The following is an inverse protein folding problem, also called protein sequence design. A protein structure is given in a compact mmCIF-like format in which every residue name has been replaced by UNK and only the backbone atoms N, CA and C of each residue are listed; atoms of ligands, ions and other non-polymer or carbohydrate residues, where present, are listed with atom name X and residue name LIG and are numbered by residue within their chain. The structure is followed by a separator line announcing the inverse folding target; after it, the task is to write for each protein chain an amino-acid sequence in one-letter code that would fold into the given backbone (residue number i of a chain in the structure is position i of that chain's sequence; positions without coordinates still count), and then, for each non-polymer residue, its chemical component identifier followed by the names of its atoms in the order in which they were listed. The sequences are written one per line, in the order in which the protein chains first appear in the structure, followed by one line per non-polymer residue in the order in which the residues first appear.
data_IF_068339918296
#
_entry.id   IF_068339918296
#
_cell.length_a   1.000
_cell.length_b   1.000
_cell.length_c   1.000
_cell.angle_alpha   90.00
_cell.angle_beta   90.00
_cell.angle_gamma   90.00
#
_symmetry.space_group_name_H-M   'P 1'
#
loop_
_entity.id
_entity.type
_entity.pdbx_description
1 polymer ?
#
# COMPACT_ATOMS: atom_id res chain seq x y z
N UNK A 1 -3.33 -39.37 8.30
CA UNK A 1 -3.57 -38.23 9.47
C UNK A 1 -4.08 -37.26 8.61
N UNK A 2 -5.39 -36.75 9.11
CA UNK A 2 -6.63 -35.33 8.66
C UNK A 2 -5.36 -34.26 8.93
N UNK A 3 -5.42 -33.77 8.12
CA UNK A 3 -4.92 -32.59 9.17
C UNK A 3 -5.28 -31.49 8.81
N UNK A 4 -5.16 -30.14 10.40
CA UNK A 4 -6.16 -29.01 10.21
C UNK A 4 -5.68 -28.32 9.10
N UNK A 5 -6.60 -27.18 9.05
CA UNK A 5 -5.64 -26.03 7.89
C UNK A 5 -6.53 -24.46 8.78
N UNK A 6 -5.62 -23.85 8.19
CA UNK A 6 -6.20 -22.30 8.70
C UNK A 6 -5.98 -21.79 7.25
N UNK A 7 -7.44 -21.11 6.76
CA UNK A 7 -7.85 -20.54 5.35
C UNK A 7 -8.05 -18.93 5.82
N UNK A 8 -7.24 -18.01 5.08
CA UNK A 8 -7.60 -16.69 4.28
C UNK A 8 -8.62 -16.25 3.87
N UNK A 9 -9.74 -15.78 4.42
CA UNK A 9 -11.37 -14.94 4.26
C UNK A 9 -11.09 -13.15 3.56
N UNK A 10 -11.72 -13.43 2.94
CA UNK A 10 -11.85 -12.08 2.04
C UNK A 10 -11.53 -10.33 3.00
N UNK A 11 -12.29 -10.83 4.36
CA UNK A 11 -12.39 -10.00 5.42
C UNK A 11 -11.51 -9.63 6.80
N UNK A 12 -10.20 -9.87 6.17
CA UNK A 12 -9.37 -9.89 6.74
C UNK A 12 -9.56 -11.44 8.17
N UNK A 13 -10.42 -12.00 8.12
CA UNK A 13 -10.61 -12.90 9.07
C UNK A 13 -9.81 -14.03 9.05
N UNK A 14 -9.64 -15.14 9.73
CA UNK A 14 -9.13 -16.83 9.74
C UNK A 14 -9.96 -17.45 9.99
N UNK A 15 -10.06 -18.26 8.86
CA UNK A 15 -11.30 -19.83 9.22
C UNK A 15 -9.94 -20.67 9.52
N UNK A 16 -10.37 -21.13 10.84
CA UNK A 16 -9.39 -22.74 11.18
C UNK A 16 -10.32 -23.84 11.21
N UNK A 17 -9.40 -24.86 10.61
CA UNK A 17 -10.47 -25.59 10.39
C UNK A 17 -9.59 -26.99 10.98
N UNK A 18 -10.14 -27.72 12.11
CA UNK A 18 -9.40 -28.56 13.04
C UNK A 18 -10.25 -30.50 12.88
N UNK A 19 -9.47 -31.08 12.17
CA UNK A 19 -10.07 -32.08 12.54
C UNK A 19 -10.10 -32.77 14.18
N UNK A 20 -11.42 -32.42 14.87
CA UNK A 20 -11.60 -32.69 15.99
C UNK A 20 -11.12 -34.40 16.51
N UNK A 21 -10.62 -35.07 17.20
CA UNK A 21 -10.73 -36.54 17.26
C UNK A 21 -11.62 -36.95 18.24
N UNK A 22 -12.62 -36.28 19.00
CA UNK A 22 -13.93 -36.20 19.64
C UNK A 22 -14.95 -36.15 19.37
N UNK A 23 -16.20 -37.54 19.56
CA UNK A 23 -17.16 -37.53 18.33
C UNK A 23 -17.95 -35.98 19.76
N UNK A 24 -19.10 -35.31 19.32
CA UNK A 24 -20.17 -34.23 19.84
C UNK A 24 -20.89 -34.64 20.69
N UNK A 25 -21.03 -36.05 20.64
CA UNK A 25 -21.82 -36.88 22.00
C UNK A 25 -20.59 -37.13 23.10
N UNK A 26 -19.53 -37.21 22.79
CA UNK A 26 -18.41 -37.90 23.61
C UNK A 26 -18.78 -36.70 25.13
N UNK A 27 -19.06 -37.71 26.64
CA UNK A 27 -18.96 -36.78 27.67
C UNK A 27 -17.41 -36.64 28.23
N UNK A 28 -16.56 -37.53 28.21
CA UNK A 28 -15.45 -37.14 28.57
C UNK A 28 -14.18 -37.23 27.53
N UNK A 29 -12.76 -36.60 27.40
CA UNK A 29 -12.03 -37.04 27.33
C UNK A 29 -11.16 -37.98 27.09
N UNK A 30 -10.82 -38.57 28.56
CA UNK A 30 -10.09 -39.70 29.24
C UNK A 30 -10.88 -40.79 29.32
N UNK A 31 -12.06 -41.06 28.60
CA UNK A 31 -12.78 -42.46 27.89
C UNK A 31 -12.32 -43.55 28.57
N UNK A 32 -12.93 -44.81 28.87
CA UNK A 32 -11.83 -45.78 28.79
C UNK A 32 -11.62 -46.80 27.42
N UNK A 33 -11.14 -47.28 26.67
CA UNK A 33 -10.57 -47.65 25.93
C UNK A 33 -11.71 -48.56 24.99
N UNK A 34 -13.03 -49.31 25.69
CA UNK A 34 -14.23 -49.52 24.90
C UNK A 34 -14.94 -48.16 24.76
N UNK A 35 -15.24 -47.40 25.43
CA UNK A 35 -16.01 -46.12 24.58
C UNK A 35 -15.34 -45.62 23.49
N UNK A 36 -13.68 -45.60 23.74
CA UNK A 36 -12.51 -44.77 22.11
C UNK A 36 -12.80 -45.48 21.14
N UNK A 37 -13.24 -46.65 21.56
CA UNK A 37 -13.41 -47.64 19.90
C UNK A 37 -14.33 -47.19 19.74
N UNK A 38 -15.88 -47.37 20.14
CA UNK A 38 -17.04 -47.23 19.86
C UNK A 38 -17.01 -45.64 19.00
N UNK A 39 -16.65 -44.85 19.89
CA UNK A 39 -16.75 -43.18 18.95
C UNK A 39 -15.20 -43.72 17.95
N UNK A 40 -14.52 -44.38 17.27
CA UNK A 40 -13.60 -44.09 16.43
C UNK A 40 -13.98 -44.58 15.79
N UNK A 41 -15.51 -45.38 15.01
CA UNK A 41 -15.84 -45.87 14.13
C UNK A 41 -16.51 -44.93 13.49
N UNK A 42 -16.83 -43.46 14.02
CA UNK A 42 -17.75 -43.07 13.67
C UNK A 42 -17.45 -41.91 12.92
N UNK A 43 -17.97 -41.16 12.03
CA UNK A 43 -17.15 -40.04 10.86
C UNK A 43 -17.20 -38.81 11.65
N UNK A 44 -16.45 -37.85 12.59
CA UNK A 44 -16.53 -37.01 13.43
C UNK A 44 -16.37 -35.52 12.33
N UNK A 45 -17.51 -34.64 12.81
CA UNK A 45 -17.29 -33.54 11.42
C UNK A 45 -15.95 -32.14 11.93
N UNK A 46 -15.54 -32.02 11.04
CA UNK A 46 -14.47 -30.86 11.75
C UNK A 46 -15.01 -30.06 12.07
N UNK A 47 -13.86 -29.66 13.42
CA UNK A 47 -14.72 -27.77 14.05
C UNK A 47 -14.04 -26.85 13.08
N UNK A 48 -15.06 -25.64 12.82
CA UNK A 48 -14.61 -24.28 12.04
C UNK A 48 -14.61 -23.44 12.73
N UNK A 49 -13.74 -22.71 13.10
CA UNK A 49 -13.59 -21.39 13.97
C UNK A 49 -13.62 -20.23 13.32
N UNK A 50 -13.97 -19.19 13.24
CA UNK A 50 -13.69 -18.09 12.57
C UNK A 50 -12.68 -17.30 13.53
N UNK A 51 -11.75 -16.41 13.47
CA UNK A 51 -11.18 -15.59 14.26
C UNK A 51 -10.56 -14.09 13.81
N UNK A 52 -10.45 -13.65 14.51
CA UNK A 52 -9.58 -12.36 14.11
C UNK A 52 -8.09 -12.61 14.31
N UNK A 53 -7.34 -12.10 13.56
CA UNK A 53 -6.06 -12.03 13.68
C UNK A 53 -5.31 -11.51 15.05
N UNK A 54 -5.65 -10.12 15.08
CA UNK A 54 -5.23 -9.39 16.70
C UNK A 54 -6.18 -10.12 17.93
N UNK A 55 -6.73 -11.11 17.63
CA UNK A 55 -7.50 -11.92 19.08
C UNK A 55 -6.03 -12.74 19.54
N UNK A 56 -5.85 -12.51 20.95
CA UNK A 56 -5.01 -13.83 21.73
C UNK A 56 -5.05 -15.20 21.42
N UNK A 57 -4.39 -15.96 21.58
CA UNK A 57 -4.35 -17.60 21.82
C UNK A 57 -5.03 -18.24 22.53
N UNK A 58 -5.10 -17.22 23.44
CA UNK A 58 -6.17 -17.63 24.94
C UNK A 58 -7.85 -17.64 24.65
N UNK A 59 -8.01 -16.41 23.57
CA UNK A 59 -9.24 -16.47 23.03
C UNK A 59 -9.43 -17.94 22.37
N UNK A 60 -8.52 -18.06 21.39
CA UNK A 60 -8.98 -19.01 20.92
C UNK A 60 -8.72 -20.57 21.00
N UNK A 61 -8.19 -20.45 23.10
CA UNK A 61 -8.01 -21.44 23.63
C UNK A 61 -9.28 -21.85 23.87
N UNK A 62 -10.74 -20.82 24.36
CA UNK A 62 -11.41 -21.16 25.18
C UNK A 62 -12.82 -21.56 24.20
N UNK A 63 -12.05 -21.07 22.74
CA UNK A 63 -13.33 -21.50 21.26
C UNK A 63 -13.13 -23.10 21.57
N UNK A 64 -12.18 -23.56 21.63
CA UNK A 64 -11.86 -24.74 21.41
C UNK A 64 -11.45 -25.55 22.73
N UNK A 65 -11.58 -25.06 23.90
CA UNK A 65 -12.71 -26.01 25.27
C UNK A 65 -13.81 -25.77 25.07
N UNK A 66 -14.83 -25.10 24.43
CA UNK A 66 -15.98 -24.68 24.48
C UNK A 66 -16.48 -26.26 23.34
N UNK A 67 -16.08 -26.41 23.14
CA UNK A 67 -16.23 -27.15 21.46
C UNK A 67 -15.36 -28.96 21.74
N UNK A 68 -15.24 -29.16 23.14
CA UNK A 68 -14.46 -30.34 23.86
C UNK A 68 -15.11 -30.55 24.84
N UNK A 69 -15.05 -32.35 25.00
CA UNK A 69 -15.70 -32.45 26.42
C UNK A 69 -14.79 -32.52 27.58
N UNK A 70 -15.54 -32.01 28.49
CA UNK A 70 -14.91 -31.99 29.86
C UNK A 70 -13.71 -33.51 29.95
N UNK A 71 -12.66 -33.17 30.83
CA UNK A 71 -12.10 -34.02 31.65
C UNK A 71 -12.11 -34.33 33.19
N UNK A 72 -12.37 -35.81 33.48
CA UNK A 72 -12.78 -36.41 34.92
C UNK A 72 -11.28 -36.25 35.24
N UNK A 73 -11.47 -36.04 36.46
CA UNK A 73 -9.89 -35.77 37.18
C UNK A 73 -10.98 -36.08 38.84
N UNK A 74 -9.97 -36.50 39.56
CA UNK A 74 -10.32 -37.01 40.84
C UNK A 74 -10.53 -35.79 41.38
N UNK A 75 -11.59 -35.69 42.03
CA UNK A 75 -12.42 -34.89 42.59
C UNK A 75 -13.42 -33.62 41.67
N UNK A 76 -13.58 -34.17 40.61
CA UNK A 76 -14.52 -32.95 39.75
C UNK A 76 -14.43 -32.81 38.44
N UNK A 77 -15.13 -32.16 37.46
CA UNK A 77 -15.07 -32.23 35.82
C UNK A 77 -14.01 -31.10 35.95
N UNK A 78 -12.80 -31.02 34.79
CA UNK A 78 -11.59 -29.51 34.61
C UNK A 78 -11.81 -29.62 33.06
N UNK A 79 -12.12 -28.71 32.51
CA UNK A 79 -11.83 -28.17 31.20
C UNK A 79 -10.28 -28.28 30.68
N UNK A 80 -10.37 -29.17 29.73
CA UNK A 80 -8.59 -29.32 29.44
C UNK A 80 -7.97 -28.15 28.65
N UNK A 81 -6.58 -28.29 29.50
CA UNK A 81 -5.68 -26.99 29.20
C UNK A 81 -5.25 -27.05 27.41
N UNK A 82 -5.10 -26.39 26.89
CA UNK A 82 -5.32 -25.96 25.62
C UNK A 82 -3.67 -25.90 25.13
N UNK A 83 -2.12 -26.24 24.83
CA UNK A 83 -1.19 -25.42 24.12
C UNK A 83 -0.53 -25.53 22.36
N UNK A 84 -0.47 -24.55 22.15
CA UNK A 84 0.03 -23.89 20.67
C UNK A 84 1.55 -24.45 20.78
N UNK A 85 2.17 -25.26 19.73
CA UNK A 85 3.45 -24.96 19.63
C UNK A 85 3.55 -24.80 17.97
N UNK A 86 5.30 -24.22 17.54
CA UNK A 86 5.49 -23.95 16.55
C UNK A 86 6.89 -24.55 16.65
N UNK A 87 7.72 -24.71 15.01
CA UNK A 87 8.84 -25.24 14.91
C UNK A 87 9.61 -23.97 15.43
N UNK A 88 10.52 -24.22 16.25
CA UNK A 88 11.66 -23.44 16.68
C UNK A 88 13.05 -23.96 16.31
N UNK A 89 13.69 -22.23 15.36
CA UNK A 89 15.32 -22.24 14.88
C UNK A 89 16.30 -22.72 15.86
N UNK A 90 16.20 -23.12 17.15
CA UNK A 90 16.83 -24.80 17.82
C UNK A 90 17.53 -25.52 17.14
N UNK A 91 18.47 -25.34 16.45
CA UNK A 91 19.05 -26.73 15.57
C UNK A 91 19.65 -27.20 17.56
N UNK A 92 19.68 -27.74 18.12
CA UNK A 92 20.68 -28.36 19.19
C UNK A 92 21.84 -29.11 18.44
N UNK A 93 21.01 -29.77 17.53
CA UNK A 93 21.83 -30.55 16.84
C UNK A 93 23.81 -30.48 16.28
N UNK A 94 24.22 -29.09 16.19
CA UNK A 94 24.80 -28.80 15.37
C UNK A 94 26.44 -28.98 16.62
N UNK A 95 26.01 -29.54 17.54
CA UNK A 95 28.37 -29.75 17.85
C UNK A 95 29.00 -30.87 17.48
N UNK A 96 28.84 -31.54 16.14
CA UNK A 96 29.63 -31.93 15.42
C UNK A 96 29.72 -32.16 14.18
N UNK A 97 28.89 -31.43 13.47
CA UNK A 97 29.16 -31.24 12.15
C UNK A 97 29.00 -30.55 10.96
N UNK A 98 29.95 -29.12 11.54
CA UNK A 98 30.90 -28.31 10.16
C UNK A 98 31.82 -27.53 11.11
N UNK A 99 32.79 -27.77 11.57
CA UNK A 99 33.99 -26.83 11.68
C UNK A 99 34.69 -26.38 10.78
N UNK A 100 34.18 -25.91 9.41
CA UNK A 100 34.47 -25.16 8.29
C UNK A 100 33.75 -23.92 7.87
N UNK A 101 31.85 -23.22 8.81
CA UNK A 101 31.70 -22.03 8.47
C UNK A 101 31.91 -21.18 9.52
N UNK A 102 32.79 -21.07 10.57
CA UNK A 102 33.15 -20.37 11.99
C UNK A 102 33.25 -19.05 11.45
N UNK A 103 33.44 -18.15 11.07
CA UNK A 103 34.21 -16.91 10.30
C UNK A 103 33.13 -15.60 10.04
N UNK A 104 31.71 -15.98 10.01
CA UNK A 104 31.37 -15.35 9.33
C UNK A 104 29.67 -15.22 10.12
N UNK A 105 29.37 -15.81 10.92
CA UNK A 105 27.55 -15.71 11.46
C UNK A 105 27.12 -15.87 12.79
N UNK A 106 28.12 -15.14 13.52
CA UNK A 106 27.80 -14.96 15.24
C UNK A 106 27.12 -14.14 15.02
N UNK A 107 27.05 -12.57 14.22
CA UNK A 107 26.23 -11.91 14.72
C UNK A 107 24.37 -12.13 14.33
N UNK A 108 24.18 -13.73 13.67
CA UNK A 108 22.43 -14.04 13.21
C UNK A 108 22.21 -14.72 14.50
N UNK A 109 22.79 -14.78 15.76
CA UNK A 109 21.70 -16.07 16.59
C UNK A 109 20.89 -15.59 17.49
N UNK A 110 20.83 -14.53 17.34
CA UNK A 110 19.54 -13.61 18.11
C UNK A 110 18.45 -13.01 17.26
N UNK A 111 18.65 -13.45 15.60
CA UNK A 111 17.85 -13.18 14.75
C UNK A 111 17.58 -14.13 14.15
N UNK A 112 15.54 -14.63 14.33
CA UNK A 112 14.85 -14.99 13.56
C UNK A 112 14.91 -15.54 12.02
N UNK A 113 14.86 -16.50 11.86
CA UNK A 113 15.06 -16.90 10.64
C UNK A 113 13.40 -17.15 9.88
N UNK A 114 13.25 -16.20 8.53
CA UNK A 114 11.92 -16.13 8.53
C UNK A 114 11.99 -16.89 6.77
N UNK A 115 10.68 -17.58 6.34
CA UNK A 115 11.17 -17.56 5.26
C UNK A 115 9.76 -17.72 4.31
N UNK A 116 8.42 -17.35 5.37
CA UNK A 116 7.64 -17.03 4.63
C UNK A 116 6.76 -17.95 3.77
N UNK A 117 7.00 -19.29 3.73
CA UNK A 117 6.78 -20.25 3.00
C UNK A 117 5.91 -21.41 3.53
N UNK A 118 5.61 -21.15 4.37
CA UNK A 118 4.58 -21.90 5.45
C UNK A 118 4.44 -23.33 5.24
N UNK A 119 3.15 -23.71 4.44
CA UNK A 119 3.11 -25.50 4.39
C UNK A 119 3.65 -25.64 2.62
N UNK A 120 3.87 -24.41 2.17
CA UNK A 120 4.56 -24.59 1.11
C UNK A 120 5.93 -25.00 0.93
N UNK A 121 6.81 -24.86 2.50
CA UNK A 121 8.75 -24.91 2.70
C UNK A 121 8.81 -26.57 2.56
N UNK A 122 10.14 -26.58 1.86
CA UNK A 122 10.53 -27.79 1.94
C UNK A 122 10.44 -28.56 2.86
N UNK A 123 9.91 -30.06 2.94
CA UNK A 123 10.11 -31.05 4.42
C UNK A 123 11.50 -31.27 4.74
N UNK A 124 11.78 -30.89 6.14
CA UNK A 124 12.72 -31.31 7.11
C UNK A 124 12.18 -33.15 6.98
N UNK A 125 13.22 -33.54 6.92
CA UNK A 125 13.51 -35.18 7.48
C UNK A 125 13.74 -35.42 8.73
N UNK A 126 13.99 -34.42 9.41
CA UNK A 126 14.34 -34.61 10.81
C UNK A 126 13.48 -34.05 11.36
N UNK A 127 13.53 -34.73 12.62
CA UNK A 127 12.82 -34.20 13.93
C UNK A 127 12.59 -32.48 13.93
N UNK A 128 11.43 -32.13 13.78
CA UNK A 128 11.56 -30.48 14.06
C UNK A 128 10.90 -30.24 15.74
N UNK A 129 11.78 -29.29 16.00
CA UNK A 129 12.04 -28.55 17.91
C UNK A 129 10.48 -27.93 18.10
N UNK A 130 9.73 -28.68 18.71
CA UNK A 130 9.01 -27.80 19.08
C UNK A 130 8.78 -26.65 20.33
N UNK A 131 8.40 -25.58 20.07
CA UNK A 131 8.57 -24.78 21.82
C UNK A 131 6.69 -24.25 21.95
N UNK A 132 6.85 -24.30 22.79
CA UNK A 132 5.37 -23.43 23.57
C UNK A 132 5.08 -22.20 23.60
N UNK A 133 3.87 -21.73 22.79
CA UNK A 133 3.67 -20.28 23.20
C UNK A 133 3.05 -19.99 24.28
N UNK A 134 2.87 -18.67 24.28
CA UNK A 134 2.46 -17.63 24.97
C UNK A 134 0.98 -17.58 25.04
N UNK A 135 -0.13 -17.81 25.89
CA UNK A 135 -1.79 -17.56 25.50
C UNK A 135 -2.11 -16.36 25.64
N UNK A 136 -1.24 -15.20 25.74
CA UNK A 136 -1.18 -13.91 25.14
C UNK A 136 -0.49 -13.39 24.00
N UNK A 137 -0.05 -13.69 23.07
CA UNK A 137 0.39 -13.70 21.94
C UNK A 137 -0.98 -13.83 20.53
N UNK A 138 -0.94 -12.60 20.11
CA UNK A 138 -1.87 -12.47 19.10
C UNK A 138 -1.60 -13.73 18.18
N UNK A 139 -2.76 -13.97 17.43
CA UNK A 139 -3.16 -15.44 16.43
C UNK A 139 -2.20 -14.74 14.90
N UNK A 140 -2.34 -14.31 14.77
CA UNK A 140 -1.85 -12.83 13.93
C UNK A 140 0.13 -13.12 13.37
N UNK A 141 0.38 -13.21 15.07
CA UNK A 141 2.24 -13.14 15.21
C UNK A 141 1.72 -14.46 15.30
N UNK A 142 1.19 -15.11 15.80
CA UNK A 142 1.73 -16.72 15.68
C UNK A 142 1.52 -17.76 14.86
N UNK A 143 0.83 -17.28 13.59
CA UNK A 143 0.85 -17.51 12.75
C UNK A 143 1.73 -17.47 11.72
N UNK A 144 2.28 -15.82 11.65
CA UNK A 144 3.79 -15.14 11.08
C UNK A 144 4.83 -16.32 11.18
N UNK A 145 4.77 -16.31 13.08
CA UNK A 145 6.21 -16.86 13.33
C UNK A 145 6.12 -18.97 12.58
N UNK A 146 4.71 -19.33 12.74
CA UNK A 146 5.01 -20.45 12.57
C UNK A 146 4.95 -20.49 11.11
N UNK A 147 4.56 -19.45 9.99
CA UNK A 147 5.05 -19.96 8.90
C UNK A 147 6.36 -20.43 8.28
N UNK A 148 7.56 -20.02 9.46
CA UNK A 148 8.99 -20.84 9.03
C UNK A 148 8.83 -22.39 8.70
N UNK A 149 7.81 -22.77 9.70
CA UNK A 149 7.43 -24.25 9.30
C UNK A 149 6.66 -24.45 8.42
N UNK A 150 6.24 -25.83 8.45
CA UNK A 150 5.19 -26.22 7.82
C UNK A 150 3.93 -26.24 8.12
N UNK A 151 3.97 -26.29 9.68
CA UNK A 151 2.64 -26.96 10.51
C UNK A 151 2.69 -26.54 11.99
N UNK A 152 1.68 -25.97 12.14
CA UNK A 152 1.70 -25.87 13.91
C UNK A 152 0.97 -27.19 14.62
N UNK A 153 1.69 -27.19 15.83
CA UNK A 153 0.57 -28.13 16.86
C UNK A 153 -0.10 -27.80 17.55
N UNK A 154 -1.12 -28.32 18.03
CA UNK A 154 -2.24 -27.76 18.99
C UNK A 154 -2.31 -29.43 19.97
N UNK A 155 -1.63 -29.52 21.26
CA UNK A 155 -1.73 -29.92 22.00
C UNK A 155 -3.43 -29.72 22.81
N UNK A 156 -4.21 -30.61 23.51
CA UNK A 156 -5.13 -30.91 24.04
C UNK A 156 -4.97 -31.84 25.10
N UNK A 157 -5.19 -31.81 26.83
CA UNK A 157 -4.56 -31.94 27.72
C UNK A 157 -5.54 -33.58 27.58
N UNK A 158 -5.18 -33.98 28.15
CA UNK A 158 -5.88 -35.87 28.12
C UNK A 158 -6.05 -36.67 26.87
N UNK A 159 -5.46 -35.88 25.75
CA UNK A 159 -5.36 -36.36 24.22
C UNK A 159 -3.91 -36.69 23.58
N UNK A 160 -3.00 -37.52 23.71
CA UNK A 160 -1.75 -38.61 23.29
C UNK A 160 -1.70 -37.89 22.19
N UNK A 161 -2.27 -37.53 21.05
CA UNK A 161 -2.12 -36.79 19.71
C UNK A 161 -1.72 -35.83 19.30
N UNK A 162 -1.64 -34.90 19.22
CA UNK A 162 -0.78 -33.73 18.92
C UNK A 162 -1.55 -33.26 17.49
N UNK A 163 -2.71 -32.19 17.44
CA UNK A 163 -3.34 -31.87 16.45
C UNK A 163 -2.23 -31.40 15.56
N UNK A 164 -2.29 -31.51 14.12
CA UNK A 164 -1.19 -30.79 13.05
C UNK A 164 -2.04 -29.88 12.18
N UNK A 165 -1.61 -28.83 12.22
CA UNK A 165 -2.41 -27.30 11.00
C UNK A 165 -1.49 -26.87 10.37
N UNK A 166 -1.85 -27.01 9.33
CA UNK A 166 -1.13 -26.51 7.79
C UNK A 166 -1.04 -24.63 8.25
N UNK A 167 -0.06 -24.00 8.21
CA UNK A 167 0.06 -22.71 8.09
C UNK A 167 -0.19 -22.02 6.57
N UNK A 168 -0.84 -20.89 6.63
CA UNK A 168 -1.04 -20.38 4.99
C UNK A 168 0.82 -19.56 4.83
N UNK A 169 0.88 -19.56 3.47
CA UNK A 169 1.73 -19.37 3.01
C UNK A 169 1.67 -17.65 2.68
N UNK A 170 2.78 -17.07 2.43
CA UNK A 170 2.79 -15.47 1.30
C UNK A 170 1.51 -15.46 0.61
N UNK A 171 1.68 -16.53 -0.29
CA UNK A 171 0.93 -16.60 -1.52
C UNK A 171 -0.90 -16.88 -1.07
N UNK A 172 -0.90 -17.63 0.47
CA UNK A 172 -2.42 -18.01 0.96
C UNK A 172 -3.18 -16.62 1.11
N UNK A 173 -2.28 -16.16 2.11
CA UNK A 173 -2.29 -14.56 2.80
C UNK A 173 -2.60 -13.70 1.72
N UNK A 174 -2.09 -13.61 0.90
CA UNK A 174 -2.26 -12.58 -0.20
C UNK A 174 -3.07 -12.61 -1.23
N UNK A 175 -3.72 -13.80 -1.30
CA UNK A 175 -4.69 -14.98 -2.76
C UNK A 175 -5.59 -13.71 -3.38
N UNK A 176 -6.57 -13.28 -1.64
CA UNK A 176 -7.57 -12.36 -2.60
C UNK A 176 -7.27 -10.70 -2.62
N UNK A 177 -5.95 -10.74 -1.61
CA UNK A 177 -5.31 -9.00 -2.26
C UNK A 177 -5.12 -8.71 -3.65
N UNK A 178 -4.33 -9.84 -3.98
CA UNK A 178 -3.47 -10.05 -5.45
C UNK A 178 -4.97 -9.99 -6.68
N UNK A 179 -5.74 -11.25 -6.35
CA UNK A 179 -7.25 -11.33 -7.42
C UNK A 179 -7.87 -9.80 -7.33
N UNK A 180 -8.01 -9.18 -6.08
CA UNK A 180 -8.38 -7.86 -6.41
C UNK A 180 -7.58 -6.93 -7.11
N UNK A 181 -6.38 -7.05 -6.70
CA UNK A 181 -4.95 -5.97 -7.65
C UNK A 181 -5.36 -6.44 -9.02
N UNK A 182 -5.08 -7.76 -9.56
CA UNK A 182 -5.29 -8.15 -11.07
C UNK A 182 -7.00 -7.81 -11.46
N UNK A 183 -7.69 -7.44 -10.62
CA UNK A 183 -9.07 -7.00 -11.49
C UNK A 183 -9.05 -5.39 -11.66
N UNK A 184 -8.42 -4.73 -10.55
CA UNK A 184 -8.17 -2.72 -10.68
C UNK A 184 -7.07 -2.80 -11.52
N UNK A 185 -6.09 -3.88 -11.48
CA UNK A 185 -4.98 -3.65 -13.17
C UNK A 185 -5.81 -3.24 -14.16
N UNK A 186 -6.38 -4.38 -14.97
CA UNK A 186 -7.28 -4.57 -15.50
C UNK A 186 -7.82 -3.32 -16.33
N UNK A 187 -8.58 -3.06 -15.49
CA UNK A 187 -9.72 -1.83 -15.06
C UNK A 187 -8.52 -0.51 -16.05
N UNK A 188 -7.35 -0.42 -14.99
CA UNK A 188 -6.54 0.32 -14.92
C UNK A 188 -5.97 0.80 -16.51
N UNK A 189 -5.47 -0.43 -16.89
CA UNK A 189 -4.70 -0.61 -17.99
C UNK A 189 -5.76 -0.18 -19.21
N UNK A 190 -7.59 -0.38 -18.83
CA UNK A 190 -8.42 -0.12 -20.25
C UNK A 190 -8.34 1.29 -20.03
N UNK A 191 -8.41 2.41 -18.94
CA UNK A 191 -8.88 3.46 -18.97
C UNK A 191 -7.39 4.29 -19.17
N UNK A 192 -5.97 3.45 -19.08
CA UNK A 192 -4.83 3.96 -19.02
C UNK A 192 -4.52 4.44 -20.76
N UNK A 193 -5.51 2.92 -21.77
CA UNK A 193 -5.13 3.59 -22.83
C UNK A 193 -6.22 4.80 -23.23
N UNK A 194 -7.33 5.27 -22.94
CA UNK A 194 -8.25 5.99 -23.00
C UNK A 194 -7.21 7.28 -22.63
N UNK A 195 -6.86 7.60 -21.55
CA UNK A 195 -6.30 8.73 -21.21
C UNK A 195 -4.96 8.97 -22.09
N UNK A 196 -4.23 7.98 -22.09
CA UNK A 196 -2.94 8.17 -22.95
C UNK A 196 -3.41 9.23 -24.79
N UNK A 197 -3.87 8.39 -25.13
CA UNK A 197 -4.79 8.56 -26.57
C UNK A 197 -5.19 10.24 -26.34
N UNK A 198 -6.74 10.91 -25.55
CA UNK A 198 -6.42 11.96 -25.39
C UNK A 198 -5.51 12.72 -24.97
N UNK A 199 -4.57 12.13 -24.81
CA UNK A 199 -3.49 13.40 -23.71
C UNK A 199 -2.66 13.61 -24.94
N UNK A 200 -2.38 12.58 -25.97
CA UNK A 200 -1.79 12.64 -27.05
C UNK A 200 -2.46 13.68 -28.02
N UNK A 201 -3.36 13.31 -27.94
CA UNK A 201 -4.63 14.38 -28.98
C UNK A 201 -4.56 15.93 -28.61
N UNK A 202 -3.87 15.89 -27.48
CA UNK A 202 -4.50 17.64 -26.54
C UNK A 202 -3.37 18.24 -26.61
N UNK A 203 -1.68 17.39 -26.94
CA UNK A 203 -0.52 17.76 -26.94
C UNK A 203 -0.30 18.01 -28.42
N UNK A 204 -0.83 17.45 -29.41
CA UNK A 204 -1.29 17.59 -31.01
C UNK A 204 -1.45 19.11 -31.57
N UNK A 205 -3.07 18.97 -30.77
CA UNK A 205 -3.64 20.35 -30.53
C UNK A 205 -2.27 21.62 -30.56
N UNK A 206 -1.93 21.68 -29.08
CA UNK A 206 -0.71 22.78 -28.97
C UNK A 206 0.67 23.13 -29.65
N UNK A 207 0.83 21.83 -30.27
CA UNK A 207 2.28 21.99 -31.07
C UNK A 207 1.91 22.65 -32.37
N UNK A 208 0.25 21.86 -32.59
CA UNK A 208 -0.42 22.96 -34.35
C UNK A 208 -0.73 24.41 -34.09
N UNK A 209 -0.57 24.84 -32.78
CA UNK A 209 -1.18 26.61 -32.63
C UNK A 209 0.33 27.09 -32.66
N UNK A 210 1.57 26.50 -31.95
CA UNK A 210 3.07 26.47 -31.48
C UNK A 210 3.48 26.82 -32.88
N UNK A 211 3.30 25.75 -34.15
CA UNK A 211 3.67 25.93 -35.29
C UNK A 211 2.85 27.02 -36.63
N UNK A 212 1.84 27.16 -35.95
CA UNK A 212 0.60 28.32 -36.63
C UNK A 212 1.44 29.66 -36.27
N UNK A 213 1.99 29.79 -35.21
CA UNK A 213 2.62 30.84 -34.74
C UNK A 213 3.91 31.11 -35.28
N UNK A 214 5.01 30.27 -35.10
CA UNK A 214 5.97 30.22 -36.13
C UNK A 214 5.98 30.51 -37.46
N UNK A 215 5.34 29.87 -38.20
CA UNK A 215 4.42 30.17 -39.68
C UNK A 215 4.32 31.80 -39.48
N UNK A 216 3.29 32.41 -38.79
CA UNK A 216 3.23 33.34 -39.07
C UNK A 216 4.02 34.47 -38.80
N UNK A 217 4.90 34.07 -37.69
CA UNK A 217 6.90 35.41 -37.86
C UNK A 217 7.69 34.97 -38.94
N UNK A 218 7.45 33.65 -39.54
CA UNK A 218 8.38 33.86 -40.92
C UNK A 218 7.91 34.27 -41.84
N UNK A 219 6.54 34.69 -41.92
CA UNK A 219 5.55 34.62 -42.94
C UNK A 219 5.92 36.43 -43.04
N UNK A 220 5.66 37.31 -41.62
CA UNK A 220 5.72 38.61 -41.37
C UNK A 220 7.54 39.14 -41.58
N UNK A 221 8.35 38.27 -41.27
CA UNK A 221 9.80 38.76 -41.35
C UNK A 221 10.11 38.34 -43.35
N UNK A 222 9.31 37.75 -44.00
CA UNK A 222 9.62 37.57 -45.30
C UNK A 222 8.62 38.80 -45.71
N UNK A 223 7.72 39.25 -45.32
CA UNK A 223 6.99 40.09 -45.83
C UNK A 223 8.20 41.61 -45.64
N UNK A 224 8.43 41.58 -44.50
CA UNK A 224 9.29 42.71 -43.92
C UNK A 224 10.57 43.01 -45.17
N UNK A 225 11.00 41.97 -44.94
CA UNK A 225 12.22 41.33 -46.26
C UNK A 225 12.12 41.82 -47.38
N UNK A 226 11.24 41.09 -47.97
CA UNK A 226 10.56 41.72 -49.53
C UNK A 226 10.59 43.00 -50.17
N UNK A 227 9.65 43.65 -48.53
CA UNK A 227 9.13 45.27 -49.40
C UNK A 227 10.29 46.02 -48.79
N UNK A 228 11.01 45.87 -48.23
CA UNK A 228 12.56 46.63 -47.78
C UNK A 228 13.34 46.31 -48.70
N UNK A 229 14.22 45.45 -49.25
CA UNK A 229 14.63 44.99 -50.01
C UNK A 229 14.34 44.81 -51.53
N UNK A 230 12.89 44.77 -52.19
CA UNK A 230 12.66 44.52 -53.87
C UNK A 230 11.76 45.12 -54.10
N UNK A 231 11.40 46.22 -53.22
CA UNK A 231 10.12 47.51 -53.68
C UNK A 231 10.75 48.66 -52.96
N UNK A 232 10.41 49.82 -54.11
CA UNK A 232 10.86 51.12 -54.20
C UNK A 232 10.40 52.11 -52.87
N UNK A 233 9.69 51.66 -51.74
CA UNK A 233 9.07 51.95 -50.66
C UNK A 233 10.55 51.70 -49.98
N UNK A 234 10.82 51.63 -49.96
CA UNK A 234 12.19 51.80 -48.78
C UNK A 234 12.68 51.56 -47.34
N UNK A 235 13.15 51.87 -46.68
CA UNK A 235 13.42 51.10 -45.42
C UNK A 235 12.38 52.40 -44.26
N UNK A 236 12.26 53.74 -45.15
CA UNK A 236 11.74 54.70 -44.68
C UNK A 236 10.22 54.50 -44.26
N UNK A 237 9.31 53.89 -45.03
CA UNK A 237 7.72 53.64 -45.10
C UNK A 237 8.14 52.20 -43.79
N UNK A 238 9.01 51.45 -43.93
CA UNK A 238 8.83 49.92 -43.25
C UNK A 238 8.98 50.33 -41.49
N UNK A 239 9.82 51.31 -41.27
CA UNK A 239 10.20 51.60 -39.68
C UNK A 239 9.22 51.78 -38.92
N UNK A 240 8.19 52.98 -39.16
CA UNK A 240 7.33 52.80 -38.39
C UNK A 240 6.21 52.09 -38.43
N UNK A 241 6.08 51.23 -39.16
CA UNK A 241 4.92 50.11 -39.55
C UNK A 241 5.91 48.93 -38.76
N UNK A 242 6.78 48.47 -39.05
CA UNK A 242 7.00 47.68 -37.94
C UNK A 242 6.98 47.86 -36.33
N UNK A 243 7.87 48.94 -35.92
CA UNK A 243 7.75 49.76 -34.10
C UNK A 243 5.53 49.51 -34.21
N UNK A 244 4.72 50.03 -35.07
CA UNK A 244 3.68 49.77 -34.79
C UNK A 244 3.16 48.64 -34.31
N UNK A 245 3.75 47.41 -35.37
CA UNK A 245 3.30 45.98 -35.23
C UNK A 245 3.46 45.40 -33.96
N UNK A 246 5.12 45.83 -33.80
CA UNK A 246 5.76 45.29 -32.57
C UNK A 246 4.99 45.97 -31.10
N UNK A 247 4.37 47.06 -31.09
CA UNK A 247 3.52 47.28 -29.90
C UNK A 247 2.36 46.77 -30.16
N UNK A 248 1.15 46.57 -31.25
CA UNK A 248 0.33 46.42 -30.85
C UNK A 248 0.23 44.78 -30.51
N UNK A 249 1.46 43.72 -30.97
CA UNK A 249 1.63 42.70 -30.71
C UNK A 249 1.88 41.81 -29.50
N UNK A 250 2.75 43.31 -28.33
CA UNK A 250 3.26 43.57 -27.01
C UNK A 250 1.55 43.31 -26.31
N UNK A 251 1.04 44.40 -26.88
CA UNK A 251 -0.71 44.81 -26.12
C UNK A 251 -1.45 43.84 -26.26
N UNK A 252 -1.77 43.21 -27.46
CA UNK A 252 -2.20 41.78 -27.65
C UNK A 252 -1.66 40.14 -26.78
N UNK A 253 -0.46 40.30 -26.53
CA UNK A 253 -0.28 39.75 -25.65
C UNK A 253 -0.29 39.99 -24.38
N UNK A 254 -0.05 41.13 -24.04
CA UNK A 254 -0.57 41.69 -22.82
C UNK A 254 -1.99 41.56 -22.64
N UNK A 255 -3.12 41.97 -23.51
CA UNK A 255 -4.60 41.46 -23.08
C UNK A 255 -4.72 39.51 -22.87
N UNK A 256 -4.48 38.83 -23.31
CA UNK A 256 -4.32 37.69 -24.03
C UNK A 256 -4.39 37.25 -22.39
N UNK A 257 -2.87 37.41 -22.35
CA UNK A 257 -2.21 37.46 -20.39
C UNK A 257 -3.26 37.95 -19.38
N UNK A 258 -3.80 39.61 -19.57
CA UNK A 258 -4.80 39.43 -18.50
C UNK A 258 -6.04 38.94 -18.71
N UNK A 259 -6.44 38.35 -19.84
CA UNK A 259 -7.70 37.35 -20.08
C UNK A 259 -8.12 35.75 -19.43
N UNK A 260 -6.23 35.31 -19.40
CA UNK A 260 -6.18 33.55 -19.37
C UNK A 260 -6.24 33.83 -17.60
N UNK A 261 -5.65 34.42 -16.53
CA UNK A 261 -5.89 34.58 -15.55
C UNK A 261 -4.66 35.60 -15.26
N UNK A 262 -4.86 35.97 -13.67
CA UNK A 262 -3.92 37.11 -12.74
C UNK A 262 -2.69 36.25 -11.88
N UNK A 263 -2.56 35.12 -11.95
CA UNK A 263 -1.62 34.12 -11.06
C UNK A 263 -0.96 33.76 -12.00
N UNK A 264 0.75 34.00 -11.68
CA UNK A 264 1.93 33.94 -12.41
C UNK A 264 1.86 32.46 -12.58
N UNK A 265 2.38 32.09 -13.95
CA UNK A 265 3.32 31.49 -14.59
C UNK A 265 3.26 31.10 -16.41
N UNK A 266 4.13 31.41 -16.81
CA UNK A 266 4.02 31.02 -18.42
C UNK A 266 3.58 29.60 -18.90
N UNK A 267 4.32 29.17 -17.86
CA UNK A 267 4.36 27.21 -17.61
C UNK A 267 2.45 27.02 -17.48
N UNK A 268 1.86 27.72 -16.39
CA UNK A 268 0.53 27.37 -16.38
C UNK A 268 -0.34 27.82 -17.39
N UNK A 269 -0.77 29.22 -18.04
CA UNK A 269 -0.75 29.36 -19.44
C UNK A 269 -0.98 28.31 -20.42
N UNK A 270 -0.12 27.74 -20.53
CA UNK A 270 -0.10 26.83 -21.49
C UNK A 270 -0.77 25.79 -21.16
N UNK A 271 -0.53 25.05 -19.54
CA UNK A 271 -1.33 24.15 -19.27
C UNK A 271 -3.01 23.95 -19.38
N UNK A 272 -3.34 25.12 -18.97
CA UNK A 272 -4.49 25.59 -19.07
C UNK A 272 -5.27 25.47 -20.34
N UNK A 273 -4.81 26.07 -21.13
CA UNK A 273 -5.44 25.60 -22.33
C UNK A 273 -5.45 23.76 -22.72
N UNK A 274 -4.18 23.22 -22.47
CA UNK A 274 -4.12 22.05 -22.81
C UNK A 274 -5.51 20.83 -21.99
N UNK A 275 -5.07 21.33 -21.05
CA UNK A 275 -6.58 20.84 -19.49
C UNK A 275 -7.87 21.21 -19.92
N UNK A 276 -8.00 22.25 -20.47
CA UNK A 276 -9.54 23.20 -20.74
C UNK A 276 -9.95 21.67 -22.52
N UNK A 277 -9.07 21.77 -22.80
CA UNK A 277 -9.22 20.81 -24.30
C UNK A 277 -9.23 19.13 -23.88
N UNK A 278 -8.38 18.88 -22.77
CA UNK A 278 -8.00 17.44 -22.09
C UNK A 278 -9.24 17.14 -21.64
N UNK A 279 -10.31 18.02 -20.83
CA UNK A 279 -11.24 17.80 -19.93
C UNK A 279 -12.58 17.57 -21.13
N UNK A 280 -12.22 18.35 -22.13
CA UNK A 280 -13.33 18.42 -23.37
C UNK A 280 -13.24 17.03 -23.86
N UNK A 281 -11.95 16.61 -24.55
CA UNK A 281 -11.93 15.42 -24.62
C UNK A 281 -12.00 13.90 -24.09
N UNK A 282 -12.04 14.04 -22.79
CA UNK A 282 -12.13 13.33 -21.59
C UNK A 282 -13.42 13.23 -21.97
N UNK A 283 -14.80 14.46 -21.60
CA UNK A 283 -16.30 14.06 -21.74
C UNK A 283 -16.92 13.48 -22.80
N UNK A 284 -15.69 14.11 -24.24
CA UNK A 284 -16.42 13.36 -25.23
C UNK A 284 -16.41 11.70 -25.49
N UNK A 285 -15.21 11.35 -25.16
CA UNK A 285 -14.36 10.10 -24.61
C UNK A 285 -15.20 9.04 -23.67
N UNK A 286 -16.25 9.67 -22.81
CA UNK A 286 -16.68 9.20 -21.56
C UNK A 286 -15.73 8.79 -20.00
N UNK A 287 -14.81 9.24 -20.31
CA UNK A 287 -13.49 9.19 -19.42
C UNK A 287 -13.88 9.95 -18.21
N UNK A 288 -14.12 9.21 -16.97
CA UNK A 288 -14.00 9.76 -15.56
C UNK A 288 -12.93 10.22 -15.01
N UNK A 289 -12.21 11.44 -14.51
CA UNK A 289 -10.87 11.34 -14.16
C UNK A 289 -11.04 11.01 -12.38
N UNK A 290 -12.17 11.41 -11.93
CA UNK A 290 -12.26 10.98 -10.16
C UNK A 290 -12.59 9.41 -10.06
N UNK A 291 -12.92 8.83 -11.03
CA UNK A 291 -13.00 7.42 -10.85
C UNK A 291 -11.77 6.58 -11.57
N UNK A 292 -10.85 7.45 -12.07
CA UNK A 292 -9.38 7.29 -12.56
C UNK A 292 -8.80 6.87 -11.09
N UNK A 293 -8.84 8.60 -10.38
CA UNK A 293 -8.02 8.67 -9.19
C UNK A 293 -8.28 8.26 -7.99
N UNK A 294 -9.72 7.47 -7.64
CA UNK A 294 -10.06 6.53 -6.83
C UNK A 294 -9.99 4.72 -7.35
N UNK A 295 -9.81 4.79 -8.35
CA UNK A 295 -9.01 3.19 -8.30
C UNK A 295 -7.69 3.00 -8.44
N UNK A 296 -7.02 4.24 -8.88
CA UNK A 296 -5.40 3.76 -9.11
C UNK A 296 -4.97 4.66 -7.39
N UNK A 297 -5.68 4.92 -6.59
CA UNK A 297 -5.70 5.38 -4.89
C UNK A 297 -5.88 4.12 -4.47
N UNK A 298 -6.78 3.24 -4.54
CA UNK A 298 -7.36 1.75 -4.25
C UNK A 298 -6.10 0.90 -4.40
N UNK A 299 -5.62 0.81 -5.41
CA UNK A 299 -4.87 -0.24 -6.40
C UNK A 299 -3.47 0.05 -5.57
N UNK A 300 -2.85 1.39 -5.27
CA UNK A 300 -1.73 1.69 -5.01
C UNK A 300 -2.01 1.21 -3.21
N UNK A 301 -2.65 1.46 -2.81
CA UNK A 301 -3.25 1.06 -0.79
C UNK A 301 -2.82 -0.25 -1.35
N UNK A 302 -3.67 -0.93 -1.78
CA UNK A 302 -3.28 -2.53 -1.77
C UNK A 302 -2.00 -3.16 -2.20
N UNK A 303 -1.53 -2.38 -3.18
CA UNK A 303 0.31 -2.37 -3.47
C UNK A 303 1.19 -2.33 -1.89
N UNK A 304 0.70 -1.50 -1.20
CA UNK A 304 1.77 -1.28 0.01
C UNK A 304 1.19 -2.54 0.89
N UNK A 305 -0.12 -2.48 1.08
CA UNK A 305 -0.45 -3.82 1.79
C UNK A 305 0.19 -4.77 1.78
N UNK A 306 0.19 -5.61 0.74
CA UNK A 306 1.02 -6.62 -0.08
C UNK A 306 2.24 -6.60 0.14
N UNK A 307 3.00 -5.65 -0.12
CA UNK A 307 4.46 -5.15 0.27
C UNK A 307 4.97 -5.44 1.82
N UNK A 308 4.10 -4.93 2.68
CA UNK A 308 3.91 -4.81 3.99
C UNK A 308 4.06 -6.45 4.30
N UNK A 309 2.33 -7.20 3.51
CA UNK A 309 2.57 -8.56 4.35
C UNK A 309 4.00 -9.49 3.72
N UNK A 310 4.59 -8.73 2.52
CA UNK A 310 6.03 -9.47 1.86
C UNK A 310 7.06 -9.38 2.65
N UNK A 311 7.31 -7.97 3.10
CA UNK A 311 8.37 -7.89 4.59
C UNK A 311 8.13 -8.32 5.85
N UNK A 312 6.69 -8.69 6.07
CA UNK A 312 6.58 -9.46 7.31
C UNK A 312 7.10 -10.82 7.04
N UNK A 313 7.07 -11.56 6.00
CA UNK A 313 6.80 -12.99 5.84
C UNK A 313 8.30 -13.25 5.07
N UNK A 314 9.43 -11.85 5.13
CA UNK A 314 10.81 -12.40 4.23
C UNK A 314 10.45 -12.53 3.00
N UNK A 315 9.62 -12.21 1.76
CA UNK A 315 9.37 -12.73 0.40
C UNK A 315 9.32 -11.73 -0.23
N UNK A 316 10.45 -11.67 -1.52
CA UNK A 316 10.60 -10.81 -2.20
C UNK A 316 8.84 -10.96 -3.48
N UNK A 317 8.23 -9.72 -3.13
CA UNK A 317 7.27 -9.76 -4.00
C UNK A 317 7.44 -9.39 -5.23
N UNK A 318 7.18 -10.15 -6.49
CA UNK A 318 7.45 -9.95 -7.92
C UNK A 318 5.85 -9.01 -8.25
N UNK A 319 5.89 -7.53 -8.28
CA UNK A 319 4.68 -7.04 -8.93
C UNK A 319 3.89 -7.21 -9.89
N UNK A 320 5.40 -7.75 -10.99
CA UNK A 320 5.15 -7.41 -12.57
C UNK A 320 3.95 -8.87 -13.09
N UNK A 321 4.41 -9.67 -12.36
CA UNK A 321 3.52 -10.99 -12.39
C UNK A 321 1.13 -10.82 -11.97
N UNK A 322 1.36 -9.57 -11.56
CA UNK A 322 0.23 -9.35 -10.53
C UNK A 322 -0.39 -8.40 -11.27
N UNK A 323 0.56 -7.07 -11.65
CA UNK A 323 0.23 -5.56 -12.38
C UNK A 323 -0.41 -6.48 -14.11
N UNK A 324 0.11 -7.59 -14.51
CA UNK A 324 -0.07 -8.38 -16.01
C UNK A 324 0.22 -7.04 -17.24
N UNK A 325 1.10 -5.95 -16.63
CA UNK A 325 2.31 -4.98 -17.98
C UNK A 325 3.33 -3.75 -16.82
N UNK A 326 4.38 -3.57 -17.75
CA UNK A 326 4.90 -2.23 -17.48
C UNK A 326 4.26 -0.69 -17.10
N UNK A 327 3.10 -0.83 -18.33
CA UNK A 327 2.89 0.26 -18.73
C UNK A 327 1.31 0.64 -17.13
N UNK A 328 1.32 -0.81 -16.87
CA UNK A 328 0.03 -0.10 -15.50
C UNK A 328 1.06 0.09 -14.36
N UNK A 329 2.05 -0.33 -14.12
CA UNK A 329 3.12 -0.15 -13.00
C UNK A 329 3.32 0.93 -12.91
N UNK A 330 4.14 2.06 -14.37
CA UNK A 330 4.16 3.10 -14.37
C UNK A 330 3.01 4.17 -14.70
N UNK A 331 1.81 4.01 -14.82
CA UNK A 331 0.88 4.69 -14.42
C UNK A 331 0.54 4.97 -12.70
N UNK A 332 0.48 3.94 -12.16
CA UNK A 332 0.48 3.92 -10.83
C UNK A 332 1.60 4.63 -9.97
N UNK A 333 2.91 4.69 -10.52
CA UNK A 333 4.03 4.77 -9.88
C UNK A 333 4.06 6.56 -10.31
N UNK A 334 3.44 7.14 -11.69
CA UNK A 334 3.61 8.47 -11.89
C UNK A 334 2.32 9.23 -11.13
N UNK A 335 1.34 8.39 -10.52
CA UNK A 335 -0.22 9.18 -9.78
C UNK A 335 0.32 8.88 -8.28
N UNK A 336 1.33 8.07 -7.93
CA UNK A 336 1.69 7.65 -6.43
C UNK A 336 3.08 9.09 -6.35
N UNK A 337 3.71 9.59 -7.48
CA UNK A 337 4.77 10.41 -7.10
C UNK A 337 3.84 11.93 -7.38
N UNK A 338 2.95 11.88 -8.42
CA UNK A 338 2.37 12.94 -8.28
C UNK A 338 1.57 13.43 -6.93
N UNK A 339 1.05 12.63 -6.27
CA UNK A 339 0.04 12.84 -4.99
C UNK A 339 1.14 13.16 -4.26
N UNK A 340 1.98 12.45 -4.01
CA UNK A 340 4.14 12.81 -2.97
C UNK A 340 4.04 14.57 -3.06
N UNK A 341 4.20 14.43 -4.66
CA UNK A 341 4.73 16.21 -5.06
C UNK A 341 3.87 16.96 -4.99
N UNK A 342 2.37 17.14 -4.64
CA UNK A 342 1.04 17.83 -4.48
C UNK A 342 1.19 17.66 -2.80
N UNK A 343 1.48 16.67 -2.19
CA UNK A 343 1.41 16.67 -0.33
C UNK A 343 2.36 17.29 0.06
N UNK A 344 3.35 17.45 -0.85
CA UNK A 344 4.86 17.92 -0.17
C UNK A 344 4.69 19.51 -0.26
N UNK A 345 4.06 20.11 -1.45
CA UNK A 345 3.69 21.63 -1.75
C UNK A 345 3.01 21.87 -0.81
N UNK A 346 2.06 21.43 -0.50
CA UNK A 346 0.88 22.14 0.78
C UNK A 346 1.75 21.89 1.82
N UNK A 347 2.49 20.99 2.38
CA UNK A 347 2.85 21.39 3.89
C UNK A 347 4.27 22.34 3.61
N UNK A 348 4.75 22.79 2.88
CA UNK A 348 5.86 23.41 2.55
C UNK A 348 4.96 25.12 2.70
N UNK A 349 3.69 25.20 1.98
CA UNK A 349 3.12 26.02 1.84
C UNK A 349 2.54 27.04 3.63
N UNK A 350 1.95 25.85 4.33
CA UNK A 350 1.99 25.64 5.28
C UNK A 350 2.52 25.91 6.41
N UNK A 351 3.93 25.57 6.05
CA UNK A 351 5.19 25.79 7.00
C UNK A 351 5.28 27.69 6.43
N UNK A 352 5.25 27.97 5.30
CA UNK A 352 5.61 29.44 4.96
C UNK A 352 4.29 30.06 5.81
N UNK A 353 3.27 30.19 5.76
CA UNK A 353 1.99 30.50 6.05
C UNK A 353 2.38 30.60 7.98
N UNK A 354 2.76 29.47 8.71
CA UNK A 354 2.75 29.36 9.90
C UNK A 354 4.19 30.49 10.23
N UNK A 355 5.15 30.43 9.14
CA UNK A 355 6.28 31.53 9.53
C UNK A 355 5.49 32.80 9.01
N UNK A 356 4.60 32.99 8.51
CA UNK A 356 4.53 34.73 7.84
C UNK A 356 4.01 35.15 9.63
N UNK A 357 3.16 34.01 10.39
CA UNK A 357 2.31 34.57 11.28
C UNK A 357 3.42 34.76 12.49
N UNK A 358 3.79 34.15 12.60
CA UNK A 358 5.15 34.18 13.83
C UNK A 358 5.97 34.94 13.50
N UNK A 359 6.28 35.52 12.30
CA UNK A 359 7.11 36.89 12.15
C UNK A 359 6.07 37.89 12.29
N UNK A 360 5.22 38.04 12.03
CA UNK A 360 3.79 39.58 12.30
C UNK A 360 3.58 39.61 13.87
N UNK A 361 3.25 37.99 15.05
CA UNK A 361 3.13 38.24 16.21
C UNK A 361 4.53 38.69 16.47
N UNK A 362 5.76 38.13 16.27
CA UNK A 362 7.11 38.97 17.07
C UNK A 362 7.26 40.36 16.66
N UNK A 363 6.66 40.97 15.49
CA UNK A 363 6.63 42.29 14.76
C UNK A 363 5.66 43.22 15.84
N UNK A 364 4.72 42.59 16.45
CA UNK A 364 3.55 42.98 16.62
C UNK A 364 3.91 43.23 18.21
N UNK A 365 4.61 42.19 18.96
CA UNK A 365 5.05 42.16 20.06
C UNK A 365 5.97 43.25 20.55
N UNK A 366 7.11 43.24 19.49
CA UNK A 366 8.05 44.48 19.30
C UNK A 366 7.52 45.97 19.30
N UNK A 367 6.24 46.11 18.48
CA UNK A 367 5.63 47.85 18.42
C UNK A 367 5.06 47.61 19.51
N UNK A 368 4.16 46.89 20.06
CA UNK A 368 3.66 47.07 21.47
C UNK A 368 5.27 47.06 23.05
N UNK A 369 6.31 47.04 22.82
CA UNK A 369 7.14 47.00 23.81
C UNK A 369 7.38 48.51 23.69
N UNK A 370 7.36 48.70 21.93
CA UNK A 370 8.22 50.38 21.67
C UNK A 370 7.26 51.47 22.30
N UNK A 371 6.07 51.23 22.11
CA UNK A 371 4.92 52.02 22.69
C UNK A 371 4.70 52.47 24.02
N UNK A 372 5.04 51.11 24.75
CA UNK A 372 4.91 51.24 26.56
C UNK A 372 5.98 52.04 27.18
N UNK A 373 7.16 52.23 25.99
CA UNK A 373 8.88 52.78 27.00
C UNK A 373 8.41 54.52 26.37
N UNK A 374 7.31 54.83 25.68
CA UNK A 374 7.02 56.31 25.36
C UNK A 374 6.10 57.51 26.53
N UNK A 375 5.64 56.35 27.15
CA UNK A 375 4.41 57.57 27.87
C UNK A 375 5.16 58.24 28.80
N UNK A 376 4.93 59.29 28.54
CA UNK A 376 5.98 60.40 29.82
C UNK A 376 5.07 60.51 31.21
N UNK A 377 5.39 60.28 32.20
CA UNK A 377 4.39 60.09 33.36
C UNK A 377 4.07 61.73 33.71
N UNK A 378 2.60 61.76 33.53
CA UNK A 378 1.84 63.19 33.82
C UNK A 378 1.88 63.74 35.12
N UNK A 379 2.53 64.57 34.80
CA UNK A 379 3.21 66.39 35.79
C UNK A 379 1.89 65.80 37.10
N UNK A 380 2.47 65.90 37.82
CA UNK A 380 1.55 66.16 39.38
C UNK A 380 1.50 67.94 39.46
N UNK A 381 0.89 68.58 39.50
CA UNK A 381 1.20 70.44 40.07
C UNK A 381 0.80 69.97 41.94
#
# INVERSE_FOLDING_TARGET
MTKGRVLTTPTRLLKLILPMPFHPDQEYINANEQQRREWSNENVEPLALLVHPQQPLSYLERLIQAEVPPMQVEGGEKLPEIVFRAEADYDQGEAKADRKRKDRDEQGRNVAAYSGLGREGPSKDREANWVRWSSSTEVGDFIRDAARGREFAIGIEGHDKELRVAVPSFRDRTYYMRMRLRKMSREIDDMARVKRDCDELAHKGAHRLAKGGFAALATWWGIVYYVTFHTEMGWDLVEPVTYLAGLTTIMGGYLWFLFISRDLSYKAAMNVTVSRRQTALYQERGFDPQKWEQIVHEANLLRREIRMVATEYDVEWDEMRDLGGEEVKEALEEEDEGRKKKSKRQRERQEEEEEEVEEHEQHEQQVKKDTTVKEPAGRKK
#
